data_IF_384557576377
#
_entry.id   IF_384557576377
#
_cell.length_a   1.000
_cell.length_b   1.000
_cell.length_c   1.000
_cell.angle_alpha   90.00
_cell.angle_beta   90.00
_cell.angle_gamma   90.00
#
_symmetry.space_group_name_H-M   'P 1'
#
loop_
_entity.id
_entity.type
_entity.pdbx_description
1 polymer ?
#
# COMPACT_ATOMS: atom_id res chain seq x y z
N UNK A 1 13.45 1.05 16.89
CA UNK A 1 12.80 2.63 17.56
C UNK A 1 12.62 2.92 19.44
N UNK A 2 13.62 3.12 19.67
CA UNK A 2 13.43 3.54 21.02
C UNK A 2 11.88 4.53 21.94
N UNK A 3 11.15 3.96 22.42
CA UNK A 3 9.90 4.66 22.93
C UNK A 3 10.71 5.73 23.60
N UNK A 4 10.30 7.48 22.97
CA UNK A 4 10.66 8.00 24.60
C UNK A 4 10.47 7.59 25.66
N UNK A 5 11.74 8.06 26.84
CA UNK A 5 11.75 7.79 27.88
C UNK A 5 10.54 8.70 28.79
N UNK A 6 9.84 8.38 29.49
CA UNK A 6 8.98 9.32 30.31
C UNK A 6 9.60 10.43 31.19
N UNK A 7 9.80 11.86 31.36
CA UNK A 7 10.10 12.35 32.56
C UNK A 7 8.85 12.47 33.98
N UNK A 8 9.09 11.23 34.67
CA UNK A 8 7.77 10.72 36.29
C UNK A 8 8.63 11.73 37.03
N UNK A 9 9.57 12.76 37.32
CA UNK A 9 9.87 13.43 37.86
C UNK A 9 11.19 14.32 37.32
N UNK A 10 10.71 15.71 37.28
CA UNK A 10 12.03 16.36 36.83
C UNK A 10 12.86 17.18 38.04
N UNK A 11 12.85 17.36 38.75
CA UNK A 11 13.47 17.51 40.04
C UNK A 11 14.79 17.05 40.08
N UNK A 12 16.39 17.87 40.35
CA UNK A 12 17.50 17.57 40.10
C UNK A 12 17.46 17.46 42.07
N UNK A 13 19.07 17.57 41.70
CA UNK A 13 19.43 18.17 42.83
C UNK A 13 19.74 19.24 43.52
N UNK A 14 20.17 19.94 42.72
CA UNK A 14 19.80 21.42 42.92
C UNK A 14 18.34 21.76 43.90
N UNK A 15 17.72 21.70 43.12
CA UNK A 15 15.73 22.11 43.54
C UNK A 15 15.57 21.39 44.60
N UNK A 16 16.25 19.77 44.91
CA UNK A 16 16.24 18.78 45.98
C UNK A 16 16.62 19.65 47.16
N UNK A 17 17.91 20.59 47.17
CA UNK A 17 18.87 21.18 47.94
C UNK A 17 17.42 22.71 47.96
N UNK A 18 17.56 23.27 47.67
CA UNK A 18 16.70 24.37 47.87
C UNK A 18 15.75 24.07 48.90
N UNK A 19 14.49 23.31 48.07
CA UNK A 19 13.39 22.85 48.98
C UNK A 19 13.58 22.09 49.99
N UNK A 20 15.00 21.77 51.02
CA UNK A 20 15.14 21.35 51.65
C UNK A 20 15.53 22.52 52.84
N UNK A 21 16.61 23.40 51.93
CA UNK A 21 16.84 24.58 52.84
C UNK A 21 15.74 25.70 53.16
N UNK A 22 14.12 25.34 52.35
CA UNK A 22 13.22 26.11 52.77
C UNK A 22 12.63 25.84 54.34
N UNK A 23 12.67 24.68 54.30
CA UNK A 23 11.84 24.01 55.09
C UNK A 23 12.92 23.64 56.28
N UNK A 24 14.24 24.18 56.48
CA UNK A 24 14.62 24.28 57.69
C UNK A 24 14.13 25.71 58.53
N UNK A 25 13.71 26.66 58.15
CA UNK A 25 13.29 27.48 59.30
C UNK A 25 12.03 27.21 59.64
N UNK A 26 11.49 26.05 59.60
CA UNK A 26 10.01 24.96 59.71
C UNK A 26 10.23 23.80 61.04
N UNK A 27 11.52 23.76 60.97
CA UNK A 27 11.81 22.01 61.38
C UNK A 27 13.09 22.18 62.04
N UNK A 28 13.56 23.30 61.95
CA UNK A 28 14.87 23.75 62.85
C UNK A 28 15.43 25.11 62.85
N UNK A 29 14.42 25.60 63.89
CA UNK A 29 14.40 27.02 63.37
C UNK A 29 15.84 27.85 64.52
N UNK A 30 16.27 26.97 65.10
CA UNK A 30 17.95 27.14 65.66
C UNK A 30 18.25 27.56 64.70
N UNK A 31 19.13 26.61 63.90
CA UNK A 31 19.79 26.32 62.42
C UNK A 31 19.69 27.82 61.76
N UNK A 32 20.50 28.49 61.83
CA UNK A 32 20.98 30.04 61.42
C UNK A 32 21.91 30.20 60.34
N UNK A 33 22.97 29.29 60.49
CA UNK A 33 23.67 29.38 59.33
C UNK A 33 23.71 27.97 58.07
N UNK A 34 23.51 28.30 56.65
CA UNK A 34 23.02 28.09 55.83
C UNK A 34 24.25 28.14 54.82
N UNK A 35 25.48 28.38 55.32
CA UNK A 35 26.91 28.67 54.49
C UNK A 35 26.94 26.59 53.63
N UNK A 36 27.75 26.70 52.46
CA UNK A 36 28.75 25.77 51.92
C UNK A 36 29.27 24.69 52.94
N UNK A 37 30.00 25.61 53.92
CA UNK A 37 30.61 24.89 54.64
C UNK A 37 30.13 24.29 56.07
N UNK A 38 29.06 24.01 56.44
CA UNK A 38 28.52 23.91 57.25
C UNK A 38 27.76 22.70 57.29
N UNK A 39 28.21 21.36 58.04
CA UNK A 39 28.26 20.23 57.71
C UNK A 39 26.69 19.43 57.47
N UNK A 40 25.50 20.19 58.09
CA UNK A 40 24.34 20.21 57.68
C UNK A 40 23.86 20.23 56.55
N UNK A 41 24.27 21.38 55.98
CA UNK A 41 23.87 21.31 54.37
C UNK A 41 25.05 20.54 53.49
N UNK A 42 26.27 20.19 54.04
CA UNK A 42 26.71 18.91 53.04
C UNK A 42 25.88 18.02 53.52
N UNK A 43 24.98 17.58 54.05
CA UNK A 43 24.65 16.45 54.32
C UNK A 43 22.83 16.18 53.19
N UNK A 44 22.54 17.61 53.62
CA UNK A 44 21.39 17.81 52.96
C UNK A 44 21.54 17.80 50.96
N UNK A 45 23.32 17.82 50.72
CA UNK A 45 23.49 18.01 49.38
C UNK A 45 23.84 16.25 49.13
N UNK A 46 24.17 15.79 49.98
CA UNK A 46 24.69 14.56 49.98
C UNK A 46 23.30 13.66 49.74
N UNK A 47 22.34 13.77 49.91
CA UNK A 47 20.88 13.28 50.36
C UNK A 47 20.29 13.53 49.15
N UNK A 48 20.25 14.63 48.60
CA UNK A 48 19.39 15.22 47.21
C UNK A 48 20.07 14.88 46.02
N UNK A 49 21.65 14.77 46.09
CA UNK A 49 22.41 13.88 45.49
C UNK A 49 21.73 12.04 44.90
N UNK A 50 21.76 11.72 46.49
CA UNK A 50 21.37 10.33 46.27
C UNK A 50 19.52 10.50 45.47
N UNK A 51 19.02 10.90 45.72
CA UNK A 51 17.75 11.14 45.76
C UNK A 51 17.51 11.34 43.64
N UNK A 52 18.07 11.99 43.40
CA UNK A 52 18.23 12.87 42.03
C UNK A 52 18.80 11.19 41.26
N UNK A 53 19.63 10.51 41.87
CA UNK A 53 20.21 9.34 41.82
C UNK A 53 18.82 8.22 41.11
N UNK A 54 18.13 8.07 41.95
CA UNK A 54 16.67 7.44 42.39
C UNK A 54 16.22 7.86 41.69
N UNK A 55 15.59 8.74 41.55
CA UNK A 55 14.41 9.91 40.43
C UNK A 55 15.70 9.59 38.88
N UNK A 56 16.53 9.58 38.52
CA UNK A 56 17.26 9.42 37.33
C UNK A 56 16.39 7.62 37.17
N UNK A 57 16.96 6.78 38.02
CA UNK A 57 16.69 5.47 37.65
C UNK A 57 15.45 5.38 37.54
N UNK A 58 14.52 5.67 38.13
CA UNK A 58 12.69 6.02 38.47
C UNK A 58 12.47 6.35 36.49
N UNK A 59 12.80 7.41 35.92
CA UNK A 59 12.74 7.95 34.82
C UNK A 59 13.10 6.38 33.81
N UNK A 60 14.21 5.80 34.33
CA UNK A 60 14.02 4.50 33.20
C UNK A 60 13.58 3.62 32.96
N UNK A 61 12.41 3.66 32.20
CA UNK A 61 11.39 2.77 31.82
C UNK A 61 11.76 2.20 31.00
N UNK A 62 11.82 0.79 31.49
CA UNK A 62 11.92 -0.46 30.09
C UNK A 62 11.15 -0.35 29.44
N UNK A 63 11.12 -0.80 28.30
CA UNK A 63 10.19 -0.83 26.74
C UNK A 63 9.11 -1.99 27.64
N UNK A 64 9.76 -3.27 28.46
CA UNK A 64 8.89 -4.05 28.75
C UNK A 64 7.77 -3.80 29.77
N UNK A 65 7.95 -2.57 30.17
CA UNK A 65 7.11 -2.11 31.16
C UNK A 65 5.90 -1.76 30.02
N UNK A 66 6.09 -0.93 29.30
CA UNK A 66 5.64 -0.29 28.49
C UNK A 66 4.04 -1.38 27.73
N UNK A 67 5.08 -2.30 27.04
CA UNK A 67 4.51 -3.44 26.54
C UNK A 67 3.39 -4.34 27.48
N UNK A 68 3.94 -4.27 28.86
CA UNK A 68 3.14 -5.07 30.15
C UNK A 68 1.57 -3.94 30.43
N UNK A 69 2.18 -2.67 30.63
CA UNK A 69 1.01 -2.17 30.37
C UNK A 69 -0.36 -1.78 29.43
N UNK A 70 0.02 -2.00 28.23
CA UNK A 70 -0.56 -2.05 26.97
C UNK A 70 -1.23 -3.68 26.70
N UNK A 71 -0.95 -4.65 27.08
CA UNK A 71 -1.42 -6.13 27.44
C UNK A 71 -2.50 -5.54 28.80
N UNK A 72 -2.18 -5.37 29.74
CA UNK A 72 -3.54 -5.24 30.98
C UNK A 72 -4.21 -3.95 30.28
N UNK A 73 -4.59 -3.15 29.10
CA UNK A 73 -5.57 -2.55 28.43
C UNK A 73 -5.77 -3.43 27.06
N UNK A 74 -5.58 -4.62 27.09
CA UNK A 74 -5.90 -5.41 25.84
C UNK A 74 -5.56 -5.02 24.47
N UNK A 75 -4.25 -4.69 24.39
CA UNK A 75 -3.78 -4.08 23.25
C UNK A 75 -2.41 -5.05 23.10
N UNK A 76 -2.33 -5.91 22.51
CA UNK A 76 -0.93 -6.84 22.22
C UNK A 76 -0.07 -6.36 20.98
N UNK A 77 1.03 -6.64 21.28
CA UNK A 77 1.97 -6.11 20.34
C UNK A 77 1.97 -6.84 18.88
N UNK A 78 1.98 -5.24 17.62
CA UNK A 78 1.51 -6.24 16.35
C UNK A 78 2.48 -7.63 15.86
N UNK A 79 2.40 -8.67 15.42
CA UNK A 79 2.74 -9.44 14.95
C UNK A 79 3.76 -9.27 14.18
N UNK A 80 4.81 -10.13 13.39
CA UNK A 80 5.63 -9.82 12.24
C UNK A 80 4.71 -10.12 11.45
N UNK A 81 4.56 -8.80 10.51
CA UNK A 81 4.14 -8.80 9.50
C UNK A 81 5.25 -8.37 7.98
N UNK A 82 5.08 -9.24 6.80
CA UNK A 82 5.56 -9.13 5.56
C UNK A 82 5.55 -8.12 4.70
N UNK A 83 6.66 -7.21 4.20
CA UNK A 83 6.45 -6.30 3.38
C UNK A 83 5.80 -7.12 2.33
N UNK A 84 4.45 -6.18 1.76
CA UNK A 84 3.80 -6.29 0.66
C UNK A 84 3.63 -5.51 -0.17
N UNK A 85 3.78 -5.50 -1.84
CA UNK A 85 4.10 -4.81 -2.90
C UNK A 85 2.99 -5.42 -4.19
N UNK A 86 2.33 -4.80 -5.12
CA UNK A 86 2.00 -5.60 -6.65
C UNK A 86 3.57 -5.49 -7.90
N UNK A 87 3.48 -6.70 -7.86
CA UNK A 87 4.79 -6.89 -8.91
C UNK A 87 4.01 -7.39 -10.29
N UNK A 88 4.52 -6.17 -11.31
CA UNK A 88 4.34 -5.59 -12.56
C UNK A 88 5.67 -6.98 -13.43
N UNK A 89 4.44 -7.99 -14.14
CA UNK A 89 5.35 -8.27 -15.07
C UNK A 89 4.69 -8.69 -16.51
N UNK A 90 6.01 -7.50 -17.42
CA UNK A 90 5.73 -7.39 -18.93
C UNK A 90 5.48 -8.62 -19.38
N UNK A 91 4.55 -8.17 -20.34
CA UNK A 91 4.27 -9.87 -21.13
C UNK A 91 5.18 -9.46 -22.74
N UNK A 92 5.50 -10.88 -23.05
CA UNK A 92 6.15 -10.49 -24.67
C UNK A 92 5.36 -10.69 -25.96
N UNK A 93 3.88 -10.98 -25.04
CA UNK A 93 2.85 -11.40 -26.49
C UNK A 93 1.68 -11.16 -25.23
N UNK A 94 0.04 -10.91 -26.06
CA UNK A 94 -1.44 -11.14 -25.26
C UNK A 94 -1.65 -12.38 -25.46
N UNK A 95 -0.97 -13.74 -25.23
CA UNK A 95 -1.45 -14.50 -24.88
C UNK A 95 -2.02 -15.18 -23.35
N UNK A 96 -2.58 -16.32 -23.42
CA UNK A 96 -3.12 -16.36 -22.18
C UNK A 96 -1.44 -16.91 -21.09
N UNK A 97 -1.93 -16.43 -19.82
CA UNK A 97 -0.65 -16.03 -19.10
C UNK A 97 -1.29 -16.90 -17.88
N UNK A 98 0.11 -17.16 -17.10
CA UNK A 98 -0.61 -18.17 -15.92
C UNK A 98 1.01 -17.98 -15.18
N UNK A 99 0.42 -17.38 -13.92
CA UNK A 99 1.84 -17.12 -12.84
C UNK A 99 1.19 -17.37 -11.61
N UNK A 100 1.93 -18.86 -11.86
CA UNK A 100 1.51 -19.50 -9.95
C UNK A 100 1.81 -18.69 -9.15
N UNK A 101 0.77 -18.93 -7.56
CA UNK A 101 1.21 -18.21 -6.26
C UNK A 101 2.83 -19.74 -6.09
N UNK A 102 3.45 -17.84 -5.41
CA UNK A 102 4.80 -18.52 -4.96
C UNK A 102 5.56 -18.40 -6.18
N UNK A 103 5.87 -17.63 -7.35
CA UNK A 103 6.72 -17.25 -8.08
C UNK A 103 7.66 -16.03 -7.98
N UNK A 104 8.56 -16.34 -7.16
CA UNK A 104 9.77 -15.68 -6.86
C UNK A 104 10.33 -14.39 -7.63
N UNK A 105 9.94 -12.97 -7.31
CA UNK A 105 10.87 -12.21 -8.12
C UNK A 105 12.14 -11.39 -7.10
N UNK A 106 13.18 -11.41 -7.46
CA UNK A 106 14.29 -10.16 -7.03
C UNK A 106 14.77 -9.28 -7.28
N UNK A 107 15.09 -8.50 -6.55
CA UNK A 107 15.61 -7.12 -6.85
C UNK A 107 17.01 -7.03 -7.64
N UNK A 108 17.47 -6.49 -8.51
CA UNK A 108 18.65 -6.47 -9.17
C UNK A 108 19.52 -5.42 -8.21
N UNK A 109 20.35 -6.56 -7.83
CA UNK A 109 21.04 -5.34 -6.62
C UNK A 109 22.90 -5.33 -6.91
N UNK A 110 23.86 -5.23 -7.11
CA UNK A 110 25.32 -5.49 -7.11
C UNK A 110 26.32 -6.00 -6.19
N UNK A 111 25.73 -5.02 -5.14
CA UNK A 111 26.15 -4.72 -3.99
C UNK A 111 25.60 -5.15 -2.77
N UNK A 112 24.44 -5.86 -2.49
CA UNK A 112 23.82 -6.05 -1.40
C UNK A 112 22.89 -7.34 -2.17
N UNK A 113 22.83 -8.49 -0.95
CA UNK A 113 21.66 -9.49 -0.97
C UNK A 113 20.21 -8.89 -2.01
N UNK A 114 19.73 -9.64 -2.39
CA UNK A 114 18.53 -9.62 -3.60
C UNK A 114 17.65 -9.74 -2.95
N UNK A 115 16.41 -8.42 -2.40
CA UNK A 115 15.16 -8.87 -1.64
C UNK A 115 14.23 -9.43 -2.66
N UNK A 116 13.68 -10.42 -2.35
CA UNK A 116 13.28 -11.52 -2.85
C UNK A 116 11.23 -11.10 -2.29
N UNK A 117 10.34 -10.99 -3.37
CA UNK A 117 9.00 -11.45 -3.06
C UNK A 117 8.81 -12.12 -3.93
N UNK A 118 7.73 -12.85 -3.31
CA UNK A 118 6.70 -14.36 -3.76
C UNK A 118 5.49 -13.52 -4.09
N UNK A 119 5.16 -13.99 -5.35
CA UNK A 119 3.49 -13.70 -5.60
C UNK A 119 2.93 -14.49 -4.80
N UNK A 120 1.45 -13.99 -4.06
CA UNK A 120 0.67 -14.42 -2.78
C UNK A 120 -0.36 -15.56 -3.02
N UNK A 121 -1.19 -14.58 -4.66
CA UNK A 121 -1.85 -15.42 -5.68
C UNK A 121 -1.67 -15.73 -6.36
N UNK A 122 -2.32 -16.94 -7.69
CA UNK A 122 -2.28 -17.25 -8.75
C UNK A 122 -2.78 -16.54 -9.56
N UNK A 123 -2.02 -16.45 -10.53
CA UNK A 123 -3.18 -15.24 -11.73
C UNK A 123 -2.89 -16.35 -13.11
N UNK A 124 -4.22 -16.96 -13.52
CA UNK A 124 -4.81 -16.98 -15.08
C UNK A 124 -5.22 -15.96 -15.45
N UNK A 125 -4.98 -15.62 -16.83
CA UNK A 125 -6.29 -14.95 -17.22
C UNK A 125 -5.75 -14.46 -18.96
N UNK A 126 -7.13 -15.20 -19.83
CA UNK A 126 -7.08 -14.75 -21.11
C UNK A 126 -6.90 -13.35 -20.73
N UNK A 127 -6.34 -12.84 -22.19
CA UNK A 127 -6.16 -11.07 -22.60
C UNK A 127 -7.88 -10.69 -22.61
N UNK A 128 -8.03 -9.38 -22.05
CA UNK A 128 -9.34 -8.72 -22.09
C UNK A 128 -9.57 -8.40 -23.47
N UNK A 129 -10.85 -8.57 -24.18
CA UNK A 129 -11.23 -7.90 -25.58
C UNK A 129 -12.42 -6.82 -25.42
N UNK A 130 -11.43 -6.01 -26.25
CA UNK A 130 -12.46 -4.45 -26.77
C UNK A 130 -13.84 -5.06 -26.94
N UNK A 131 -15.27 -4.97 -26.75
CA UNK A 131 -16.50 -5.24 -27.50
C UNK A 131 -17.52 -4.21 -27.90
N UNK A 132 -17.04 -3.59 -27.16
CA UNK A 132 -18.10 -2.27 -27.47
C UNK A 132 -17.06 -0.96 -27.37
N UNK A 133 -17.55 0.26 -28.11
CA UNK A 133 -17.43 1.62 -27.77
C UNK A 133 -18.43 2.36 -27.80
N UNK A 134 -18.85 3.32 -26.84
CA UNK A 134 -19.89 3.97 -26.58
C UNK A 134 -19.37 5.82 -25.81
N UNK A 135 -20.04 6.48 -26.09
CA UNK A 135 -20.10 7.60 -25.29
C UNK A 135 -21.02 8.33 -24.83
N UNK A 136 -20.88 9.29 -23.87
CA UNK A 136 -21.94 9.70 -23.06
C UNK A 136 -21.59 11.25 -22.66
N UNK A 137 -22.25 12.21 -22.13
CA UNK A 137 -22.26 13.49 -21.97
C UNK A 137 -22.59 13.44 -19.98
N UNK A 138 -22.14 14.44 -19.53
CA UNK A 138 -22.36 14.15 -18.00
C UNK A 138 -23.83 14.17 -17.61
N UNK A 139 -24.07 12.92 -16.97
CA UNK A 139 -25.22 12.39 -16.67
C UNK A 139 -26.21 11.49 -17.79
N UNK A 140 -25.28 11.38 -18.93
CA UNK A 140 -26.63 10.83 -20.27
C UNK A 140 -26.62 9.99 -20.24
N UNK A 141 -27.47 8.85 -20.77
CA UNK A 141 -27.16 7.34 -21.35
C UNK A 141 -26.20 7.25 -22.49
N UNK A 142 -25.53 6.01 -22.45
CA UNK A 142 -24.47 5.42 -23.06
C UNK A 142 -24.65 5.18 -24.53
N UNK A 143 -24.18 5.70 -25.33
CA UNK A 143 -24.74 6.08 -27.04
C UNK A 143 -23.50 4.58 -27.25
N UNK A 144 -24.04 3.90 -28.16
CA UNK A 144 -23.04 2.66 -28.87
C UNK A 144 -22.61 3.82 -30.13
N UNK A 145 -21.23 3.38 -30.68
CA UNK A 145 -20.81 4.33 -31.49
C UNK A 145 -19.86 3.16 -32.60
N UNK A 146 -20.32 1.70 -32.13
CA UNK A 146 -19.92 0.49 -32.80
C UNK A 146 -20.16 0.55 -34.74
N UNK A 147 -21.14 0.84 -34.64
CA UNK A 147 -21.68 0.73 -36.06
C UNK A 147 -20.90 2.36 -36.84
N UNK A 148 -21.56 2.91 -35.79
CA UNK A 148 -20.93 4.45 -36.47
C UNK A 148 -19.26 4.15 -37.21
N UNK A 149 -18.30 3.54 -35.81
CA UNK A 149 -16.77 3.47 -36.10
C UNK A 149 -17.04 2.37 -37.40
N UNK A 150 -17.20 1.52 -38.01
CA UNK A 150 -17.42 0.95 -39.15
C UNK A 150 -17.75 1.48 -40.15
N UNK A 151 -18.06 3.02 -40.72
CA UNK A 151 -18.82 3.38 -41.24
C UNK A 151 -18.11 4.57 -41.65
N UNK A 152 -16.73 5.20 -40.40
CA UNK A 152 -16.26 5.95 -40.58
C UNK A 152 -15.70 6.45 -39.29
N UNK A 153 -15.23 7.81 -39.58
CA UNK A 153 -14.03 8.73 -38.11
C UNK A 153 -15.64 8.84 -37.00
N UNK A 154 -15.91 8.35 -35.79
CA UNK A 154 -16.46 8.98 -34.69
C UNK A 154 -16.06 10.16 -33.98
N UNK A 155 -16.88 10.91 -33.66
CA UNK A 155 -16.20 11.85 -32.44
C UNK A 155 -15.88 11.20 -30.98
N UNK A 156 -14.92 11.44 -30.37
CA UNK A 156 -14.39 11.16 -28.67
C UNK A 156 -15.04 11.37 -27.69
N UNK A 157 -15.85 12.56 -27.83
CA UNK A 157 -16.61 13.01 -26.66
C UNK A 157 -18.06 13.56 -27.30
N UNK A 158 -19.21 13.23 -26.75
CA UNK A 158 -20.27 14.00 -27.70
C UNK A 158 -20.36 15.14 -27.69
N UNK A 159 -19.26 16.28 -26.23
CA UNK A 159 -19.40 17.14 -26.66
C UNK A 159 -17.92 17.84 -26.28
N UNK A 160 -17.94 19.26 -25.71
CA UNK A 160 -16.78 19.87 -25.32
C UNK A 160 -17.17 20.44 -23.37
N UNK A 161 -17.97 19.55 -23.24
CA UNK A 161 -17.99 19.59 -21.89
C UNK A 161 -17.71 18.85 -20.72
N UNK A 162 -16.59 19.37 -19.54
CA UNK A 162 -16.83 18.78 -18.71
C UNK A 162 -17.45 17.28 -18.35
N UNK A 163 -17.13 16.36 -18.32
CA UNK A 163 -18.32 15.27 -17.91
C UNK A 163 -18.35 14.38 -18.82
N UNK A 164 -18.02 14.87 -20.00
CA UNK A 164 -18.16 13.74 -21.33
C UNK A 164 -17.36 12.94 -21.38
N UNK A 165 -17.52 12.24 -22.05
CA UNK A 165 -16.56 10.53 -22.33
C UNK A 165 -16.60 9.80 -22.99
N UNK A 166 -15.73 9.16 -23.62
CA UNK A 166 -15.48 7.49 -24.22
C UNK A 166 -15.42 6.53 -23.18
N UNK A 167 -16.21 5.86 -23.51
CA UNK A 167 -16.76 4.23 -22.92
C UNK A 167 -15.86 2.97 -23.89
N UNK A 168 -15.11 2.45 -23.43
CA UNK A 168 -14.63 1.45 -23.93
C UNK A 168 -15.24 0.02 -22.71
N UNK A 169 -15.85 -1.23 -23.58
CA UNK A 169 -16.50 -1.94 -22.91
C UNK A 169 -15.97 -3.20 -23.24
N UNK A 170 -15.04 -4.04 -21.98
CA UNK A 170 -14.34 -5.34 -22.24
C UNK A 170 -15.54 -6.43 -21.74
N UNK A 171 -14.89 -7.80 -22.05
CA UNK A 171 -15.53 -8.85 -21.91
C UNK A 171 -15.43 -9.64 -20.33
N UNK A 172 -14.51 -9.22 -19.60
CA UNK A 172 -13.42 -8.93 -18.48
C UNK A 172 -12.99 -8.19 -17.87
N UNK A 173 -12.93 -8.98 -16.86
CA UNK A 173 -12.41 -7.65 -15.63
C UNK A 173 -10.27 -6.89 -16.04
N UNK A 174 -10.08 -5.74 -16.17
CA UNK A 174 -8.96 -5.21 -16.39
C UNK A 174 -8.14 -4.79 -15.30
N UNK A 175 -8.70 -5.06 -13.98
CA UNK A 175 -7.80 -5.43 -12.72
C UNK A 175 -6.80 -5.60 -12.92
N UNK A 176 -5.58 -5.12 -12.16
CA UNK A 176 -3.96 -5.49 -12.40
C UNK A 176 -3.40 -5.85 -13.54
N UNK A 177 -4.22 -4.96 -14.45
CA UNK A 177 -3.49 -5.02 -16.06
C UNK A 177 -2.94 -3.75 -16.85
N UNK A 178 -2.43 -4.06 -17.50
CA UNK A 178 -1.19 -2.29 -18.33
C UNK A 178 -1.92 -2.77 -19.78
N UNK A 179 -2.65 -2.29 -20.01
CA UNK A 179 -3.45 -1.89 -21.49
C UNK A 179 -2.86 -0.93 -22.57
N UNK A 180 -2.28 -1.33 -23.91
CA UNK A 180 -1.95 -0.72 -24.51
C UNK A 180 -3.26 -0.18 -25.29
N UNK A 181 -3.55 0.96 -25.53
CA UNK A 181 -4.84 1.63 -26.51
C UNK A 181 -4.23 2.03 -27.63
N UNK A 182 -4.66 1.26 -28.54
CA UNK A 182 -3.85 2.43 -29.86
C UNK A 182 -5.33 3.09 -30.68
N UNK A 183 -4.97 4.05 -31.08
CA UNK A 183 -6.35 4.60 -31.68
C UNK A 183 -5.25 5.46 -32.72
N UNK A 184 -6.68 5.37 -34.17
CA UNK A 184 -6.21 6.18 -35.15
C UNK A 184 -7.33 7.50 -34.80
N UNK A 185 -6.29 8.33 -35.35
CA UNK A 185 -7.11 9.34 -35.22
C UNK A 185 -7.53 10.51 -36.48
N UNK A 186 -8.93 10.75 -36.86
CA UNK A 186 -9.10 11.58 -38.06
C UNK A 186 -8.49 12.87 -38.16
N UNK A 187 -8.12 13.66 -37.27
CA UNK A 187 -8.28 14.81 -36.74
C UNK A 187 -6.91 15.50 -35.95
N UNK A 188 -6.44 16.48 -36.96
CA UNK A 188 -5.34 17.00 -36.00
C UNK A 188 -5.31 18.46 -35.47
N UNK A 189 -4.48 19.38 -34.67
CA UNK A 189 -4.86 20.47 -34.51
C UNK A 189 -5.64 20.67 -33.56
N UNK A 190 -6.39 20.12 -33.06
CA UNK A 190 -7.37 20.44 -31.81
C UNK A 190 -7.65 21.18 -31.05
N UNK A 191 -6.56 21.39 -30.58
CA UNK A 191 -5.99 22.85 -30.12
C UNK A 191 -5.67 22.49 -28.37
N UNK A 192 -5.42 21.25 -27.79
CA UNK A 192 -5.06 20.68 -26.25
C UNK A 192 -3.70 20.65 -26.42
N UNK A 193 -3.09 21.15 -25.61
CA UNK A 193 -1.56 20.86 -25.02
C UNK A 193 -1.39 18.93 -24.62
N UNK A 194 -0.79 18.58 -26.07
CA UNK A 194 -0.52 17.07 -26.25
C UNK A 194 0.40 16.58 -24.90
N UNK A 195 1.04 17.35 -23.83
CA UNK A 195 2.00 16.47 -22.70
C UNK A 195 1.16 16.44 -22.02
N UNK A 196 -0.26 17.53 -21.55
CA UNK A 196 -1.32 17.59 -21.05
C UNK A 196 -2.85 17.65 -21.31
N UNK A 197 -3.38 16.59 -21.73
CA UNK A 197 -4.54 16.75 -22.27
C UNK A 197 -5.57 16.69 -21.25
N UNK A 198 -6.43 17.43 -21.12
CA UNK A 198 -7.50 17.29 -20.56
C UNK A 198 -8.52 16.89 -20.38
N UNK A 199 -8.52 15.22 -20.10
CA UNK A 199 -8.63 14.06 -20.03
C UNK A 199 -7.93 12.95 -18.78
N UNK A 200 -9.41 12.36 -18.22
CA UNK A 200 -8.86 11.72 -17.26
C UNK A 200 -9.41 10.13 -17.31
N UNK A 201 -8.55 9.28 -17.33
CA UNK A 201 -8.90 7.77 -17.32
C UNK A 201 -9.18 6.77 -16.16
N UNK A 202 -10.33 6.39 -16.43
CA UNK A 202 -11.14 5.67 -14.97
C UNK A 202 -11.69 4.66 -15.47
N UNK A 203 -11.64 3.38 -14.56
CA UNK A 203 -12.76 2.11 -14.52
C UNK A 203 -13.52 2.22 -13.50
N UNK A 204 -14.19 1.48 -14.08
CA UNK A 204 -15.92 1.05 -12.89
C UNK A 204 -15.50 0.52 -11.92
N UNK A 205 -16.00 0.51 -11.08
CA UNK A 205 -16.22 -0.17 -9.97
C UNK A 205 -17.91 -0.05 -9.05
N UNK A 206 -18.22 -1.38 -8.37
CA UNK A 206 -19.29 -0.93 -8.02
C UNK A 206 -19.93 0.26 -7.03
N UNK A 207 -19.01 1.00 -6.37
CA UNK A 207 -19.34 2.35 -5.94
C UNK A 207 -19.07 3.32 -6.43
N UNK A 208 -17.99 3.73 -7.43
CA UNK A 208 -17.74 4.87 -8.17
C UNK A 208 -16.97 4.12 -9.36
N UNK A 209 -16.27 5.53 -9.70
CA UNK A 209 -15.16 5.49 -11.28
C UNK A 209 -14.00 6.07 -10.52
N UNK A 210 -13.21 5.04 -10.45
CA UNK A 210 -11.56 4.58 -10.25
C UNK A 210 -10.60 5.16 -11.22
N UNK A 211 -9.83 6.56 -10.70
CA UNK A 211 -8.62 7.16 -11.42
C UNK A 211 -7.46 5.42 -11.81
N UNK A 212 -7.16 5.36 -13.26
CA UNK A 212 -6.14 4.90 -13.46
C UNK A 212 -4.38 5.68 -13.73
N UNK A 213 -3.80 5.16 -13.88
CA UNK A 213 -2.50 5.77 -14.23
C UNK A 213 -2.31 5.33 -15.69
N UNK A 214 -2.21 6.85 -16.43
CA UNK A 214 -1.63 6.77 -17.74
C UNK A 214 -0.17 6.85 -18.15
N UNK A 215 0.61 5.40 -18.35
CA UNK A 215 1.67 5.42 -17.93
C UNK A 215 2.28 6.04 -19.35
N UNK A 216 1.71 6.23 -20.40
CA UNK A 216 2.19 7.00 -21.72
C UNK A 216 1.42 7.31 -22.79
N UNK A 217 1.22 8.91 -23.16
CA UNK A 217 0.06 9.24 -24.02
C UNK A 217 0.50 9.79 -25.46
N UNK A 218 1.17 8.61 -26.35
CA UNK A 218 1.88 9.14 -27.67
C UNK A 218 0.43 9.53 -28.21
N UNK A 219 -0.86 9.71 -28.03
CA UNK A 219 -1.78 10.54 -28.90
C UNK A 219 -1.92 11.92 -28.86
N UNK A 220 -1.37 12.46 -27.63
CA UNK A 220 -1.79 13.62 -26.87
C UNK A 220 -2.75 14.27 -26.73
N UNK A 221 -3.78 13.10 -26.13
CA UNK A 221 -5.38 13.35 -26.11
C UNK A 221 -6.07 13.43 -27.32
N UNK A 222 -6.18 12.51 -28.20
CA UNK A 222 -6.47 12.12 -28.99
C UNK A 222 -6.03 13.32 -30.32
N UNK A 223 -4.70 13.37 -30.66
CA UNK A 223 -4.38 15.11 -31.69
C UNK A 223 -3.83 14.02 -32.49
N UNK A 224 -2.92 13.11 -32.63
CA UNK A 224 -2.61 12.20 -33.73
C UNK A 224 -3.03 10.80 -33.11
N UNK A 225 -2.63 9.62 -34.64
CA UNK A 225 -2.65 8.26 -33.96
C UNK A 225 -1.16 7.91 -32.99
N UNK A 226 -1.44 7.25 -32.29
CA UNK A 226 -0.63 6.83 -30.97
C UNK A 226 -1.48 5.32 -30.65
N UNK A 227 -0.57 5.44 -29.32
CA UNK A 227 -1.25 4.35 -27.79
C UNK A 227 -0.98 5.27 -26.70
N UNK A 228 -1.90 4.94 -26.20
CA UNK A 228 -2.54 5.55 -24.61
C UNK A 228 -2.14 4.16 -23.53
N UNK A 229 -1.25 3.89 -23.01
CA UNK A 229 -0.91 2.98 -22.31
C UNK A 229 -1.15 3.32 -20.73
N UNK A 230 -2.25 2.31 -20.34
CA UNK A 230 -3.24 2.47 -19.02
C UNK A 230 -2.55 1.49 -17.90
N UNK A 231 -2.49 2.30 -16.97
CA UNK A 231 -2.21 0.78 -15.97
C UNK A 231 -3.44 1.30 -15.28
N UNK A 232 -4.12 -0.47 -14.88
CA UNK A 232 -5.55 -0.75 -14.25
C UNK A 232 -4.80 -0.56 -12.82
N UNK A 233 -5.46 -0.34 -11.87
CA UNK A 233 -5.24 -0.46 -10.15
C UNK A 233 -5.83 -2.00 -9.88
N UNK A 234 -5.00 -2.48 -8.74
CA UNK A 234 -5.73 -3.09 -8.19
C UNK A 234 -7.05 -3.61 -7.50
N UNK A 235 -8.10 -2.99 -8.36
CA UNK A 235 -9.36 -3.02 -7.41
C UNK A 235 -10.49 -3.77 -8.13
N UNK A 236 -11.09 -4.15 -7.35
CA UNK A 236 -12.08 -5.12 -8.05
C UNK A 236 -13.36 -4.34 -8.65
N UNK A 237 -13.72 -4.36 -9.84
CA UNK A 237 -14.34 -3.57 -11.06
C UNK A 237 -15.84 -4.72 -10.79
N UNK A 238 -16.83 -3.81 -11.37
CA UNK A 238 -18.08 -4.05 -11.67
C UNK A 238 -18.58 -4.46 -13.02
N UNK A 239 -19.16 -5.10 -13.27
CA UNK A 239 -20.04 -5.09 -14.51
C UNK A 239 -21.08 -4.30 -14.83
N UNK A 240 -21.68 -3.76 -14.03
CA UNK A 240 -23.10 -3.33 -13.57
C UNK A 240 -23.46 -2.13 -13.87
N UNK A 241 -22.59 -1.48 -14.60
CA UNK A 241 -23.08 -0.17 -15.35
C UNK A 241 -24.01 0.05 -16.51
N UNK A 242 -24.12 -0.96 -16.87
CA UNK A 242 -25.26 -1.02 -18.29
C UNK A 242 -25.79 -2.34 -18.52
N UNK A 243 -26.95 -2.48 -19.26
CA UNK A 243 -27.98 -3.77 -19.26
C UNK A 243 -27.01 -5.00 -19.63
N UNK A 244 -26.18 -4.68 -20.58
CA UNK A 244 -25.12 -6.44 -20.92
C UNK A 244 -23.78 -5.85 -19.72
N UNK A 245 -23.66 -6.70 -19.14
CA UNK A 245 -22.92 -7.13 -18.09
C UNK A 245 -20.99 -6.37 -18.83
N UNK A 246 -20.83 -5.91 -18.87
CA UNK A 246 -19.39 -5.05 -19.26
C UNK A 246 -18.17 -4.81 -18.17
N UNK A 247 -17.02 -4.85 -18.14
CA UNK A 247 -16.15 -3.89 -17.81
C UNK A 247 -15.73 -2.72 -18.09
N UNK A 248 -16.10 -1.47 -17.72
CA UNK A 248 -15.77 -0.22 -18.13
C UNK A 248 -14.82 0.03 -18.24
N UNK A 249 -13.34 1.44 -19.08
CA UNK A 249 -12.85 1.89 -19.03
C UNK A 249 -13.39 2.89 -19.62
N UNK A 250 -13.05 4.67 -19.05
CA UNK A 250 -13.39 5.71 -19.80
C UNK A 250 -12.58 6.69 -19.93
N UNK A 251 -12.34 7.32 -20.85
CA UNK A 251 -11.13 8.96 -21.22
C UNK A 251 -12.56 9.72 -20.60
N UNK A 252 -12.66 10.37 -19.81
CA UNK A 252 -13.42 11.50 -19.45
C UNK A 252 -12.75 13.13 -19.48
N UNK A 253 -13.22 13.73 -20.39
CA UNK A 253 -13.09 15.24 -20.46
C UNK A 253 -13.48 15.76 -18.79
N UNK A 254 -12.19 16.33 -18.54
CA UNK A 254 -11.98 17.01 -17.15
C UNK A 254 -11.79 19.01 -17.64
N UNK A 255 -12.19 19.34 -16.17
CA UNK A 255 -12.19 20.83 -16.59
C UNK A 255 -10.72 21.27 -16.55
N UNK A 256 -10.20 21.92 -17.31
CA UNK A 256 -8.58 22.82 -17.80
C UNK A 256 -7.93 23.06 -15.75
N UNK A 257 -6.75 22.76 -15.79
CA UNK A 257 -6.26 23.38 -14.81
C UNK A 257 -5.30 24.52 -15.10
N UNK A 258 -5.91 26.07 -14.22
CA UNK A 258 -5.09 26.72 -14.90
C UNK A 258 -4.85 27.31 -16.00
N UNK A 259 -4.02 27.50 -16.56
CA UNK A 259 -3.46 28.22 -17.96
C UNK A 259 -3.36 26.45 -19.32
N UNK A 260 -3.58 25.34 -18.64
CA UNK A 260 -4.05 24.31 -19.68
C UNK A 260 -5.02 24.36 -20.75
N UNK A 261 -4.18 24.60 -22.14
CA UNK A 261 -4.94 24.41 -23.24
C UNK A 261 -6.06 23.38 -23.14
N UNK A 262 -7.33 24.00 -23.44
CA UNK A 262 -8.59 23.13 -24.05
C UNK A 262 -8.73 22.99 -25.48
N UNK A 263 -9.56 21.83 -25.71
CA UNK A 263 -10.14 21.48 -26.85
C UNK A 263 -10.85 22.23 -27.80
N UNK A 264 -10.42 22.49 -28.71
CA UNK A 264 -11.05 23.80 -29.98
C UNK A 264 -12.04 23.12 -30.71
N UNK A 265 -11.74 21.93 -30.90
CA UNK A 265 -12.50 20.84 -32.07
C UNK A 265 -12.91 19.19 -31.35
N UNK A 266 -13.82 19.01 -31.34
CA UNK A 266 -14.08 17.28 -30.75
C UNK A 266 -13.04 16.53 -31.80
N UNK A 267 -12.33 15.58 -30.83
CA UNK A 267 -11.06 14.74 -31.70
C UNK A 267 -12.44 13.98 -32.11
N UNK A 268 -11.63 13.05 -33.04
CA UNK A 268 -12.34 11.96 -33.89
C UNK A 268 -11.61 10.65 -33.94
N UNK A 269 -12.06 9.75 -34.30
CA UNK A 269 -11.18 8.47 -34.04
C UNK A 269 -11.74 7.89 -35.09
N UNK A 270 -11.20 7.13 -35.70
CA UNK A 270 -11.86 6.15 -37.25
C UNK A 270 -11.00 4.73 -36.41
N UNK A 271 -10.26 4.26 -35.52
CA UNK A 271 -9.94 3.09 -35.09
C UNK A 271 -9.57 3.38 -33.57
N UNK A 272 -10.13 1.86 -33.06
CA UNK A 272 -9.43 1.64 -31.51
C UNK A 272 -9.13 0.21 -31.96
N UNK A 273 -8.23 -0.29 -31.04
CA UNK A 273 -7.92 -1.65 -30.40
C UNK A 273 -7.03 -2.21 -29.21
N UNK A 274 -7.38 -2.93 -28.58
CA UNK A 274 -6.62 -2.65 -27.04
C UNK A 274 -5.72 -3.86 -27.40
N UNK A 275 -4.65 -3.89 -26.77
CA UNK A 275 -3.50 -5.39 -26.22
C UNK A 275 -3.46 -5.16 -24.69
N UNK A 276 -2.90 -6.08 -24.14
CA UNK A 276 -2.86 -6.26 -22.51
C UNK A 276 -1.10 -6.38 -22.90
N UNK A 277 0.15 -5.39 -22.40
CA UNK A 277 1.21 -5.75 -21.97
C UNK A 277 1.60 -6.11 -20.59
N UNK A 278 1.22 -5.96 -20.23
CA UNK A 278 1.51 -6.11 -18.19
C UNK A 278 0.38 -6.71 -17.54
N UNK A 279 0.78 -7.41 -16.56
CA UNK A 279 -0.16 -7.81 -15.88
C UNK A 279 0.65 -7.80 -13.67
N UNK A 280 -0.60 -7.12 -12.88
CA UNK A 280 0.31 -7.05 -11.69
C UNK A 280 -0.70 -7.89 -10.73
N UNK A 281 0.67 -8.57 -10.28
CA UNK A 281 -0.15 -9.82 -9.27
C UNK A 281 0.54 -9.31 -7.36
N UNK A 282 -0.26 -9.04 -6.47
CA UNK A 282 0.40 -9.18 -5.10
C UNK A 282 1.09 -10.43 -4.69
N UNK A 283 2.29 -9.48 -4.36
CA UNK A 283 3.50 -10.21 -3.76
C UNK A 283 3.71 -9.66 -2.38
N UNK A 284 4.41 -10.65 -1.68
CA UNK A 284 4.84 -10.45 0.04
C UNK A 284 6.90 -10.96 -0.04
N UNK A 285 7.11 -10.34 1.15
CA UNK A 285 8.75 -10.25 1.29
C UNK A 285 8.12 -11.74 2.53
N UNK A 286 8.13 -13.01 1.74
CA UNK A 286 8.33 -13.88 2.58
C UNK A 286 8.65 -15.35 2.12
N UNK A 287 8.94 -16.17 2.71
CA UNK A 287 9.12 -17.63 2.77
C UNK A 287 8.54 -18.52 2.96
N UNK A 288 7.97 -19.24 1.80
CA UNK A 288 6.63 -20.33 2.91
C UNK A 288 7.56 -21.77 2.65
N UNK A 289 7.92 -22.55 3.76
CA UNK A 289 8.33 -23.81 3.97
C UNK A 289 7.42 -24.60 3.68
N UNK A 290 7.02 -25.55 2.56
CA UNK A 290 6.44 -26.50 3.32
C UNK A 290 7.17 -27.96 3.84
N UNK A 291 6.66 -28.33 5.10
CA UNK A 291 7.05 -29.25 5.69
C UNK A 291 7.79 -29.16 6.64
N UNK A 292 8.48 -28.03 6.70
CA UNK A 292 9.46 -28.21 8.02
C UNK A 292 9.81 -29.15 9.09
N UNK A 293 10.41 -30.07 8.66
CA UNK A 293 10.74 -30.79 10.15
C UNK A 293 11.79 -29.97 11.22
N UNK A 294 10.80 -29.63 12.46
CA UNK A 294 11.15 -28.58 13.15
C UNK A 294 12.33 -29.49 14.25
N UNK A 295 12.03 -31.57 14.79
CA UNK A 295 12.93 -31.65 15.33
C UNK A 295 12.27 -33.52 15.81
N UNK A 296 12.75 -33.58 16.88
CA UNK A 296 12.07 -34.98 17.18
C UNK A 296 12.26 -34.86 18.84
N UNK A 297 10.80 -35.55 19.49
CA UNK A 297 11.41 -35.11 20.75
C UNK A 297 11.78 -36.42 21.65
N UNK A 298 12.35 -36.15 22.40
CA UNK A 298 13.15 -37.22 23.18
C UNK A 298 12.48 -37.68 24.69
N UNK A 299 11.06 -36.81 24.67
CA UNK A 299 10.00 -37.13 25.45
C UNK A 299 10.17 -36.64 26.91
N UNK A 300 11.36 -35.82 27.03
CA UNK A 300 11.11 -34.94 27.98
C UNK A 300 10.30 -33.83 28.01
N UNK A 301 9.83 -33.00 29.38
CA UNK A 301 9.36 -32.11 29.01
C UNK A 301 9.84 -30.74 29.22
N UNK A 302 9.84 -29.38 28.64
CA UNK A 302 9.78 -28.41 28.20
C UNK A 302 11.11 -28.26 27.10
N UNK A 303 10.71 -29.66 25.98
CA UNK A 303 11.43 -29.27 24.45
C UNK A 303 11.56 -27.89 24.24
N UNK A 304 11.99 -27.56 23.21
CA UNK A 304 12.12 -26.09 22.48
C UNK A 304 12.49 -26.10 21.02
N UNK A 305 11.55 -26.14 20.08
CA UNK A 305 12.56 -26.42 18.81
C UNK A 305 12.20 -25.13 18.04
N UNK A 306 13.38 -24.97 16.83
CA UNK A 306 13.12 -23.48 16.49
C UNK A 306 13.39 -23.83 14.68
N UNK A 307 12.50 -22.83 14.25
CA UNK A 307 12.24 -22.66 12.80
C UNK A 307 13.57 -22.54 11.92
N UNK A 308 13.64 -22.34 10.65
CA UNK A 308 15.04 -22.48 10.24
C UNK A 308 14.84 -20.92 9.60
N UNK A 309 13.90 -20.31 9.67
CA UNK A 309 14.05 -18.82 9.46
C UNK A 309 13.09 -18.15 10.52
N UNK A 310 13.51 -16.78 10.80
CA UNK A 310 12.62 -16.14 11.47
C UNK A 310 13.02 -14.66 11.30
N UNK A 311 12.12 -13.60 11.51
CA UNK A 311 10.94 -14.46 12.69
C UNK A 311 9.69 -15.04 11.45
N UNK A 312 9.17 -15.64 12.68
CA UNK A 312 7.87 -16.08 11.94
C UNK A 312 6.39 -15.25 11.67
N UNK A 313 5.82 -15.46 10.59
CA UNK A 313 4.61 -14.78 10.64
C UNK A 313 3.42 -15.05 11.31
N UNK A 314 2.27 -14.45 11.60
CA UNK A 314 1.51 -15.15 11.76
C UNK A 314 0.98 -16.05 11.01
N UNK A 315 0.29 -17.51 11.75
CA UNK A 315 0.06 -18.92 11.18
C UNK A 315 -0.97 -18.68 10.33
N UNK A 316 -1.27 -19.00 9.40
CA UNK A 316 -2.76 -18.25 8.36
C UNK A 316 -3.29 -19.91 9.12
N UNK A 317 -4.92 -20.04 8.96
CA UNK A 317 -5.52 -20.78 9.36
C UNK A 317 -5.35 -22.08 8.62
N UNK A 318 -4.92 -22.73 7.74
CA UNK A 318 -4.35 -23.75 6.82
C UNK A 318 -3.00 -24.32 7.54
N UNK A 319 -2.76 -23.63 7.98
CA UNK A 319 -0.95 -23.79 9.02
C UNK A 319 -0.75 -24.10 10.28
N UNK A 320 -0.21 -25.26 10.18
CA UNK A 320 -0.44 -25.96 11.30
C UNK A 320 0.96 -26.84 12.20
N UNK A 321 1.47 -26.52 12.92
CA UNK A 321 2.02 -27.82 13.50
C UNK A 321 1.31 -28.98 14.18
N UNK A 322 2.29 -30.02 13.31
CA UNK A 322 2.18 -31.48 13.46
C UNK A 322 2.80 -31.86 14.24
N UNK A 323 2.27 -32.78 15.07
CA UNK A 323 3.46 -33.95 15.22
C UNK A 323 2.84 -35.78 15.59
N UNK A 324 4.03 -36.33 14.77
CA UNK A 324 3.84 -37.20 14.15
C UNK A 324 4.02 -38.35 15.43
N UNK A 325 3.54 -39.08 16.03
CA UNK A 325 4.00 -39.93 17.00
C UNK A 325 4.79 -41.38 16.49
N UNK A 326 5.36 -42.06 17.63
CA UNK A 326 6.20 -43.14 16.91
C UNK A 326 4.79 -44.05 16.48
N UNK A 327 3.70 -44.43 16.47
CA UNK A 327 2.64 -45.34 15.92
C UNK A 327 2.31 -44.62 14.65
N UNK A 328 2.82 -43.69 14.37
CA UNK A 328 2.19 -42.92 12.78
C UNK A 328 0.79 -42.26 12.81
N UNK A 329 0.61 -42.08 14.15
CA UNK A 329 -0.87 -40.96 14.29
C UNK A 329 -0.09 -39.51 14.23
N UNK A 330 -0.60 -38.73 13.67
CA UNK A 330 -0.67 -37.28 13.59
C UNK A 330 -1.62 -35.94 14.63
N UNK A 331 -1.13 -35.68 15.26
CA UNK A 331 -1.84 -34.64 16.10
C UNK A 331 -1.63 -33.43 15.94
N UNK A 332 -2.42 -32.52 15.35
CA UNK A 332 -2.16 -30.84 15.08
C UNK A 332 -2.49 -30.16 16.42
N UNK A 333 -1.25 -28.96 16.55
CA UNK A 333 -1.03 -28.41 17.48
C UNK A 333 -1.69 -26.73 17.19
N UNK A 334 -2.38 -26.66 17.45
CA UNK A 334 -2.63 -25.10 17.55
C UNK A 334 -1.70 -23.83 17.90
#
# INVERSE_FOLDING_TARGET
MTLPTPNLDDRNAQSLVDEAKQLIPTYCPEWTNHNVSDPGVALIELFAWMSEYMLYRLNQVPDAFYTRMLNLLGEDVLPASAAQTDITFWLLDDAMVSIPAGTEVATVSETDDPIVFATTEPFDAVAPQLLTVQTAGLGGELLSLDEDLRRGPIPVFPSLTPGAALYLGFDRSLTGTVLDLRFGVANQGIGVDPTRPPVRWQIYTAESWVDTDVIADATGGFNRDGIVRVAVPMVEQSAALSAEPRFWLRAMLVEPEGDQPTYRSIPQINAVSSSRVAVSVPAEHSVATERERLGESDGRPDQRFTTLLAPVLELRPDETVEVVTAAGLTQQWE
#
